data_IF_552500368265
#
_entry.id   IF_552500368265
#
_cell.length_a   1.000
_cell.length_b   1.000
_cell.length_c   1.000
_cell.angle_alpha   90.00
_cell.angle_beta   90.00
_cell.angle_gamma   90.00
#
_symmetry.space_group_name_H-M   'P 1'
#
loop_
_entity.id
_entity.type
_entity.pdbx_description
1 polymer ?
#
# COMPACT_ATOMS: atom_id res chain seq x y z
N UNK A 1 36.97 5.00 -4.28
CA UNK A 1 37.65 3.92 -5.24
C UNK A 1 37.06 3.51 -5.91
N UNK A 2 36.98 1.78 -5.16
CA UNK A 2 36.01 0.99 -5.49
C UNK A 2 34.35 0.92 -6.23
N UNK A 3 34.12 1.66 -5.00
CA UNK A 3 32.52 1.85 -5.34
C UNK A 3 31.62 2.42 -6.88
N UNK A 4 33.25 3.22 -7.65
CA UNK A 4 33.01 4.00 -9.05
C UNK A 4 33.20 2.57 -9.90
N UNK A 5 34.10 1.74 -9.48
CA UNK A 5 34.58 0.77 -10.50
C UNK A 5 33.21 -0.41 -10.15
N UNK A 6 32.75 -0.66 -9.14
CA UNK A 6 31.65 -1.85 -9.51
C UNK A 6 30.25 -1.15 -10.23
N UNK A 7 30.22 0.14 -9.76
CA UNK A 7 29.16 0.64 -10.74
C UNK A 7 29.22 0.69 -11.56
N UNK A 8 30.45 0.77 -12.23
CA UNK A 8 30.64 1.04 -13.86
C UNK A 8 30.72 -0.40 -14.67
N UNK A 9 30.65 -1.48 -13.77
CA UNK A 9 31.03 -3.16 -14.66
C UNK A 9 29.51 -3.60 -14.27
N UNK A 10 28.63 -3.35 -13.44
CA UNK A 10 27.03 -2.99 -13.21
C UNK A 10 26.32 -2.61 -14.21
N UNK A 11 26.57 -1.06 -14.47
CA UNK A 11 25.34 -0.90 -15.18
C UNK A 11 26.06 -0.98 -16.74
N UNK A 12 27.11 -1.27 -17.45
CA UNK A 12 27.68 -2.03 -18.35
C UNK A 12 27.70 -3.09 -18.91
N UNK A 13 27.98 -4.33 -17.89
CA UNK A 13 27.60 -5.62 -18.18
C UNK A 13 26.47 -6.25 -17.57
N UNK A 14 25.43 -5.27 -16.67
CA UNK A 14 24.17 -6.00 -16.86
C UNK A 14 23.11 -4.88 -16.87
N UNK A 15 22.26 -5.24 -17.72
CA UNK A 15 20.92 -4.78 -18.15
C UNK A 15 19.99 -4.62 -16.88
N UNK A 16 20.72 -4.45 -15.53
CA UNK A 16 19.55 -4.93 -14.49
C UNK A 16 18.90 -3.56 -14.36
N UNK A 17 17.14 -3.16 -14.73
CA UNK A 17 16.55 -2.25 -14.28
C UNK A 17 16.04 -2.70 -13.32
N UNK A 18 15.88 -1.65 -12.17
CA UNK A 18 14.84 -1.70 -11.33
C UNK A 18 13.99 -1.73 -11.78
N UNK A 19 12.98 -3.11 -11.12
CA UNK A 19 11.42 -2.89 -11.56
C UNK A 19 10.93 -1.83 -11.07
N UNK A 20 9.83 -1.93 -11.41
CA UNK A 20 9.07 -0.44 -9.80
C UNK A 20 8.70 -2.04 -8.92
N UNK A 21 8.96 -0.88 -7.61
CA UNK A 21 8.67 -1.87 -6.86
C UNK A 21 6.96 -2.50 -6.84
N UNK A 22 7.31 -3.77 -6.70
CA UNK A 22 5.51 -4.27 -6.45
C UNK A 22 4.69 -3.76 -5.41
N UNK A 23 3.85 -2.69 -5.79
CA UNK A 23 2.87 -1.79 -4.83
C UNK A 23 1.68 -2.87 -4.77
N UNK A 24 1.85 -3.07 -3.24
CA UNK A 24 0.44 -4.07 -2.82
C UNK A 24 -0.76 -3.64 -3.64
N UNK A 25 -0.97 -5.07 -4.16
CA UNK A 25 -2.19 -4.85 -5.16
C UNK A 25 -4.20 -4.66 -3.49
N UNK A 26 -4.66 -4.03 -4.25
CA UNK A 26 -5.58 -3.37 -2.82
C UNK A 26 -6.25 -5.01 -3.25
N UNK A 27 -6.42 -5.45 -1.64
CA UNK A 27 -7.03 -6.64 -1.77
C UNK A 27 -8.71 -6.70 -2.09
N UNK A 28 -9.12 -5.77 -2.07
CA UNK A 28 -10.79 -5.47 -2.44
C UNK A 28 -10.62 -5.20 -3.86
N UNK A 29 -9.94 -4.19 -4.35
CA UNK A 29 -9.82 -4.39 -5.94
C UNK A 29 -9.36 -5.42 -6.56
N UNK A 30 -8.46 -6.88 -5.97
CA UNK A 30 -8.31 -7.74 -6.73
C UNK A 30 -9.07 -9.37 -6.37
N UNK A 31 -10.02 -9.07 -5.22
CA UNK A 31 -11.41 -9.78 -4.68
C UNK A 31 -12.49 -9.24 -6.13
N UNK A 32 -12.84 -8.27 -6.17
CA UNK A 32 -13.51 -8.05 -6.89
C UNK A 32 -13.32 -8.33 -8.62
N UNK A 33 -11.88 -7.91 -8.77
CA UNK A 33 -11.39 -8.09 -10.48
C UNK A 33 -11.54 -9.49 -10.31
N UNK A 34 -11.87 -10.81 -9.57
CA UNK A 34 -11.71 -12.08 -9.66
C UNK A 34 -13.45 -12.51 -9.89
N UNK A 35 -13.96 -11.93 -9.07
CA UNK A 35 -15.39 -12.08 -9.04
C UNK A 35 -16.14 -11.78 -10.68
N UNK A 36 -15.22 -10.53 -11.20
CA UNK A 36 -15.89 -9.67 -12.33
C UNK A 36 -15.23 -10.81 -13.64
N UNK A 37 -14.35 -11.26 -13.58
CA UNK A 37 -13.00 -12.59 -14.42
C UNK A 37 -14.19 -13.89 -14.23
N UNK A 38 -15.00 -14.35 -12.88
CA UNK A 38 -15.55 -15.41 -12.92
C UNK A 38 -16.23 -15.94 -14.17
N UNK A 39 -16.26 -17.31 -14.08
CA UNK A 39 -17.21 -17.70 -15.70
C UNK A 39 -18.37 -17.92 -15.14
N UNK A 40 -18.78 -18.13 -13.93
CA UNK A 40 -19.15 -19.22 -13.43
C UNK A 40 -20.53 -18.09 -12.83
N UNK A 41 -20.32 -16.49 -12.76
CA UNK A 41 -21.02 -15.62 -13.00
C UNK A 41 -21.73 -15.19 -13.78
N UNK A 42 -23.04 -14.83 -13.66
CA UNK A 42 -24.38 -14.41 -14.44
C UNK A 42 -23.77 -12.85 -14.89
N UNK A 43 -24.49 -12.60 -16.42
CA UNK A 43 -23.55 -10.94 -16.28
C UNK A 43 -24.61 -9.70 -15.18
N UNK A 44 -25.65 -9.58 -14.73
CA UNK A 44 -26.29 -9.01 -13.72
C UNK A 44 -24.90 -9.35 -12.48
N UNK A 45 -25.20 -10.02 -11.74
CA UNK A 45 -23.76 -10.36 -11.11
C UNK A 45 -22.68 -9.50 -11.17
N UNK A 46 -21.88 -10.01 -12.24
CA UNK A 46 -20.88 -9.20 -12.88
C UNK A 46 -20.82 -7.48 -12.87
N UNK A 47 -22.11 -6.76 -13.29
CA UNK A 47 -22.32 -5.46 -13.39
C UNK A 47 -22.12 -5.22 -11.65
N UNK A 48 -22.84 -5.38 -11.02
CA UNK A 48 -23.08 -5.30 -9.65
C UNK A 48 -21.57 -5.31 -8.98
N UNK A 49 -20.30 -6.49 -9.42
CA UNK A 49 -19.14 -5.99 -8.88
C UNK A 49 -18.53 -5.09 -9.63
N UNK A 50 -18.81 -4.68 -11.25
CA UNK A 50 -17.99 -3.61 -11.68
C UNK A 50 -18.34 -2.40 -11.05
N UNK A 51 -20.03 -2.20 -10.36
CA UNK A 51 -20.46 -0.87 -9.96
C UNK A 51 -19.56 -0.68 -8.45
N UNK A 52 -19.50 -1.76 -7.53
CA UNK A 52 -18.62 -1.87 -6.53
C UNK A 52 -17.31 -1.39 -6.53
N UNK A 53 -16.64 -1.87 -7.69
CA UNK A 53 -15.33 -1.37 -8.25
C UNK A 53 -15.05 0.17 -8.63
N UNK A 54 -15.87 0.39 -8.94
CA UNK A 54 -16.30 1.94 -9.12
C UNK A 54 -16.04 2.96 -8.26
N UNK A 55 -17.44 2.20 -7.29
CA UNK A 55 -17.41 2.69 -6.03
C UNK A 55 -16.25 3.15 -5.26
N UNK A 56 -15.72 1.88 -5.00
CA UNK A 56 -14.17 1.97 -4.16
C UNK A 56 -13.30 2.73 -4.71
N UNK A 57 -12.72 3.03 -6.26
CA UNK A 57 -11.68 3.56 -6.51
C UNK A 57 -11.96 4.98 -6.47
N UNK A 58 -13.82 5.65 -6.29
CA UNK A 58 -13.91 6.59 -6.18
C UNK A 58 -13.80 6.95 -4.83
N UNK A 59 -14.22 6.32 -3.64
CA UNK A 59 -14.10 6.74 -2.50
C UNK A 59 -12.13 6.84 -2.10
N UNK A 60 -11.64 5.88 -2.87
CA UNK A 60 -10.09 5.97 -2.78
C UNK A 60 -9.40 7.21 -3.26
N UNK A 61 -9.94 7.80 -4.01
CA UNK A 61 -9.72 9.37 -4.83
C UNK A 61 -9.85 10.32 -3.95
N UNK A 62 -11.03 10.34 -3.50
CA UNK A 62 -11.53 11.30 -2.23
C UNK A 62 -10.17 11.49 -1.79
N UNK A 63 -9.66 10.40 -1.18
CA UNK A 63 -8.74 10.64 0.00
C UNK A 63 -7.30 11.18 -0.53
N UNK A 64 -7.24 11.07 -1.60
CA UNK A 64 -5.74 11.68 -2.40
C UNK A 64 -6.17 12.93 -2.65
N UNK A 65 -7.39 13.40 -3.15
CA UNK A 65 -8.21 15.07 -3.08
C UNK A 65 -7.67 15.80 -2.04
N UNK A 66 -8.33 15.07 -0.47
CA UNK A 66 -8.19 15.89 0.67
C UNK A 66 -6.92 15.61 0.97
N UNK A 67 -5.87 14.84 0.57
CA UNK A 67 -3.88 14.89 0.91
C UNK A 67 -3.68 16.35 -0.19
N UNK A 68 -3.90 16.49 -1.42
CA UNK A 68 -3.75 17.68 -2.27
C UNK A 68 -4.12 19.14 -1.66
N UNK A 69 -5.68 19.14 -1.05
CA UNK A 69 -6.56 19.92 -0.65
C UNK A 69 -5.87 20.68 0.74
N UNK A 70 -5.45 19.83 1.49
CA UNK A 70 -4.61 20.02 2.73
C UNK A 70 -3.04 20.20 2.52
N UNK A 71 -2.77 20.12 1.51
CA UNK A 71 -0.60 20.27 1.37
C UNK A 71 -1.53 21.90 0.78
N UNK A 72 -2.27 22.22 -0.23
CA UNK A 72 -2.65 23.66 -0.69
C UNK A 72 -2.77 24.27 0.53
N UNK A 73 -3.72 23.92 1.48
CA UNK A 73 -4.10 24.76 2.61
C UNK A 73 -2.85 25.19 3.65
N UNK A 74 -2.20 24.06 3.93
CA UNK A 74 -0.92 24.45 4.86
C UNK A 74 0.25 25.57 3.85
N UNK A 75 0.56 24.87 2.34
CA UNK A 75 1.08 25.85 1.95
C UNK A 75 1.09 27.25 2.35
N UNK A 76 -0.05 27.75 2.19
CA UNK A 76 -0.95 29.30 1.96
C UNK A 76 -0.75 29.27 3.59
N UNK A 77 -1.10 28.48 4.38
CA UNK A 77 -1.61 29.52 5.63
C UNK A 77 -0.76 29.11 7.02
N UNK A 78 0.44 29.29 7.69
CA UNK A 78 0.84 28.43 8.82
C UNK A 78 0.55 28.02 9.80
N UNK A 79 -0.87 28.40 9.75
CA UNK A 79 -1.41 28.02 11.27
C UNK A 79 -2.91 26.34 10.86
N UNK A 80 -1.97 25.85 9.59
CA UNK A 80 -2.72 25.25 9.12
C UNK A 80 -1.77 23.89 8.53
N UNK A 81 -1.39 22.55 9.55
CA UNK A 81 -1.13 21.64 9.32
C UNK A 81 -1.37 20.14 8.81
N UNK A 82 -0.87 19.72 7.68
CA UNK A 82 -1.52 18.38 7.40
C UNK A 82 -0.76 17.03 7.81
N UNK A 83 -1.13 16.24 8.85
CA UNK A 83 -0.46 14.79 8.94
C UNK A 83 -0.66 13.91 8.51
N UNK A 84 -0.50 12.92 7.61
CA UNK A 84 -0.85 11.99 6.81
C UNK A 84 -0.14 10.90 7.48
N UNK A 85 -1.13 9.41 7.65
CA UNK A 85 -0.05 8.26 8.23
C UNK A 85 -0.32 7.20 7.63
N UNK A 86 0.38 6.58 7.34
CA UNK A 86 0.36 5.01 6.65
C UNK A 86 0.29 4.27 7.68
N UNK A 87 -0.52 3.09 7.61
CA UNK A 87 -0.98 2.49 8.78
C UNK A 87 -0.46 0.73 8.07
N UNK A 88 1.19 0.82 9.00
CA UNK A 88 2.26 -0.29 8.48
C UNK A 88 1.35 -1.64 9.43
N UNK A 89 2.11 -2.62 9.06
CA UNK A 89 2.11 -3.65 10.01
C UNK A 89 2.24 -3.67 11.52
N UNK A 90 1.17 -4.28 12.19
CA UNK A 90 1.19 -4.24 13.58
C UNK A 90 1.95 -5.46 13.84
N UNK A 91 3.22 -5.43 14.62
CA UNK A 91 4.01 -5.92 15.18
C UNK A 91 3.48 -6.16 16.60
N UNK A 92 3.64 -7.67 16.92
CA UNK A 92 3.62 -8.06 18.09
C UNK A 92 5.18 -8.22 18.64
N UNK A 93 5.35 -7.73 20.07
CA UNK A 93 6.46 -8.08 20.90
C UNK A 93 5.98 -9.16 22.09
N UNK A 94 7.23 -9.59 22.37
CA UNK A 94 8.69 -9.86 21.85
C UNK A 94 8.07 -11.03 20.64
N UNK A 95 8.61 -10.59 20.00
CA UNK A 95 9.01 -12.01 18.39
C UNK A 95 9.87 -13.42 19.35
N UNK A 96 9.48 -13.86 19.83
CA UNK A 96 10.31 -15.00 20.78
C UNK A 96 9.84 -16.24 20.02
N UNK A 97 10.66 -17.32 18.99
CA UNK A 97 10.36 -18.40 18.47
C UNK A 97 9.72 -19.72 19.21
N UNK A 98 9.39 -19.32 19.95
CA UNK A 98 8.78 -20.18 21.23
C UNK A 98 6.79 -20.15 20.87
N UNK A 99 6.57 -21.23 20.54
CA UNK A 99 5.51 -21.38 20.48
C UNK A 99 4.64 -21.15 21.51
N UNK A 100 4.63 -21.12 22.76
CA UNK A 100 3.86 -20.44 23.71
C UNK A 100 3.78 -19.32 24.39
N UNK A 101 4.99 -18.81 23.66
CA UNK A 101 5.00 -17.04 23.93
C UNK A 101 3.76 -16.78 22.72
N UNK A 102 3.53 -16.94 21.72
CA UNK A 102 2.49 -16.47 21.19
C UNK A 102 1.30 -16.35 21.68
N UNK A 103 0.67 -17.02 23.01
CA UNK A 103 -0.09 -16.90 23.86
C UNK A 103 -0.10 -15.65 24.50
N UNK A 104 1.63 -15.48 25.00
CA UNK A 104 2.11 -14.30 26.00
C UNK A 104 2.09 -13.02 25.61
N UNK A 105 1.98 -12.79 24.17
CA UNK A 105 2.32 -11.55 23.70
C UNK A 105 1.07 -10.62 24.54
N UNK A 106 1.74 -9.72 25.02
CA UNK A 106 1.19 -8.76 25.83
C UNK A 106 0.84 -7.33 24.92
N UNK A 107 2.13 -7.03 23.97
CA UNK A 107 2.34 -5.59 23.70
C UNK A 107 2.04 -5.75 22.51
N UNK A 108 1.64 -5.10 21.72
CA UNK A 108 1.22 -4.67 19.99
C UNK A 108 1.90 -3.26 19.77
N UNK A 109 3.04 -2.89 18.84
CA UNK A 109 3.29 -1.65 18.29
C UNK A 109 3.04 -1.48 17.00
N UNK A 110 2.02 -0.78 17.53
CA UNK A 110 1.62 -0.07 15.98
C UNK A 110 2.69 0.65 15.33
N UNK A 111 3.33 0.36 13.55
CA UNK A 111 4.20 1.09 13.04
C UNK A 111 3.68 2.06 12.33
N UNK A 112 3.18 2.84 12.78
CA UNK A 112 2.72 4.58 11.84
C UNK A 112 4.16 4.70 10.85
N UNK A 113 3.47 4.80 9.91
CA UNK A 113 4.78 5.76 8.84
C UNK A 113 4.04 7.07 8.59
N UNK A 114 4.83 7.84 9.52
CA UNK A 114 4.12 9.37 9.42
C UNK A 114 4.63 9.74 8.58
#
# INVERSE_FOLDING_TARGET
>A
YWVKFYLKIFKENFTLHFGRPQVDTCCTCEALEIKIKSKFLNDIAKRVHVAEKIVHKRRAKKFYYKINEVQEQAATNENIGGICIDYMQNLQLPTIPVQETFYLRQLTVSVFCV
#
